data_IF_463309596518
#
_entry.id   IF_463309596518
#
_cell.length_a   1.000
_cell.length_b   1.000
_cell.length_c   1.000
_cell.angle_alpha   90.00
_cell.angle_beta   90.00
_cell.angle_gamma   90.00
#
_symmetry.space_group_name_H-M   'P 1'
#
loop_
_entity.id
_entity.type
_entity.pdbx_description
1 polymer ?
#
# COMPACT_ATOMS: atom_id res chain seq x y z
N UNK A 1 -5.03 -13.40 -13.21
CA UNK A 1 -5.36 -12.13 -12.14
C UNK A 1 -4.59 -11.13 -12.90
N UNK A 2 -3.53 -10.89 -12.50
CA UNK A 2 -3.26 -9.33 -12.95
C UNK A 2 -3.83 -8.67 -14.45
N UNK A 3 -3.60 -9.59 -15.09
CA UNK A 3 -4.55 -8.77 -16.33
C UNK A 3 -5.64 -8.81 -16.03
N UNK A 4 -6.39 -9.89 -15.35
CA UNK A 4 -8.12 -9.87 -15.41
C UNK A 4 -8.58 -8.15 -14.48
N UNK A 5 -7.58 -8.10 -13.58
CA UNK A 5 -7.81 -6.76 -13.05
C UNK A 5 -7.91 -5.36 -13.82
N UNK A 6 -6.49 -5.67 -15.20
CA UNK A 6 -5.80 -4.60 -16.17
C UNK A 6 -7.55 -4.83 -16.72
N UNK A 7 -7.74 -5.58 -16.94
CA UNK A 7 -9.25 -5.77 -17.76
C UNK A 7 -10.67 -5.69 -17.70
N UNK A 8 -10.58 -5.68 -16.00
CA UNK A 8 -11.81 -4.91 -15.24
C UNK A 8 -11.71 -3.40 -14.79
N UNK A 9 -10.94 -3.10 -15.13
CA UNK A 9 -10.18 -1.48 -15.16
C UNK A 9 -10.66 -0.86 -16.21
N UNK A 10 -10.02 -1.32 -17.61
CA UNK A 10 -10.35 -1.26 -19.26
C UNK A 10 -11.89 -1.22 -19.46
N UNK A 11 -12.37 -2.44 -18.77
CA UNK A 11 -13.82 -2.00 -18.95
C UNK A 11 -14.81 -1.53 -18.19
N UNK A 12 -14.55 -1.32 -17.07
CA UNK A 12 -15.27 -0.07 -15.85
C UNK A 12 -14.25 0.82 -15.75
N UNK A 13 -13.72 1.67 -16.24
CA UNK A 13 -12.73 3.05 -15.81
C UNK A 13 -13.72 3.58 -14.78
N UNK A 14 -14.46 3.42 -13.93
CA UNK A 14 -15.16 4.32 -12.71
C UNK A 14 -14.55 3.12 -11.59
N UNK A 15 -14.06 2.17 -11.70
CA UNK A 15 -13.50 1.15 -10.58
C UNK A 15 -12.35 1.99 -10.29
N UNK A 16 -11.64 2.75 -11.40
CA UNK A 16 -10.18 3.11 -10.61
C UNK A 16 -10.55 4.64 -9.69
N UNK A 17 -11.61 5.52 -10.21
CA UNK A 17 -12.10 6.78 -9.26
C UNK A 17 -12.65 6.21 -8.05
N UNK A 18 -13.44 4.58 -7.63
CA UNK A 18 -13.73 4.73 -6.49
C UNK A 18 -13.03 4.02 -5.74
N UNK A 19 -11.57 2.72 -6.20
CA UNK A 19 -10.70 2.87 -5.41
C UNK A 19 -9.85 3.70 -5.05
N UNK A 20 -9.66 4.85 -5.86
CA UNK A 20 -9.05 6.00 -5.58
C UNK A 20 -10.03 6.70 -4.41
N UNK A 21 -11.42 6.57 -4.40
CA UNK A 21 -11.61 7.68 -3.29
C UNK A 21 -12.17 7.05 -2.14
N UNK A 22 -11.62 5.48 -2.29
CA UNK A 22 -11.64 4.73 -0.81
C UNK A 22 -10.07 4.67 -0.46
N UNK A 23 -9.23 5.47 -1.06
CA UNK A 23 -7.58 5.59 -0.63
C UNK A 23 -7.13 7.17 -0.05
N UNK A 24 -8.12 7.67 -0.88
CA UNK A 24 -7.95 9.56 -0.46
C UNK A 24 -8.15 9.79 0.95
N UNK A 25 -8.51 9.42 1.72
CA UNK A 25 -9.17 9.68 3.20
C UNK A 25 -7.99 9.61 4.09
N UNK A 26 -6.48 9.06 3.36
CA UNK A 26 -5.57 8.40 4.41
C UNK A 26 -4.16 9.78 3.55
N UNK A 27 -4.92 10.39 2.89
CA UNK A 27 -3.45 11.31 2.78
C UNK A 27 -3.63 12.68 3.67
N UNK A 28 -2.53 13.17 4.14
CA UNK A 28 -1.73 13.85 4.91
C UNK A 28 -1.47 12.96 6.26
N UNK A 29 -1.66 12.23 6.77
CA UNK A 29 -1.34 11.37 7.86
C UNK A 29 0.18 10.47 7.32
N UNK A 30 1.08 10.21 6.23
CA UNK A 30 2.24 10.14 5.77
C UNK A 30 2.43 10.38 4.88
N UNK A 31 3.42 11.44 4.88
CA UNK A 31 4.19 12.16 3.64
C UNK A 31 5.31 10.77 2.52
N UNK A 32 5.01 9.49 3.29
CA UNK A 32 5.24 8.69 2.21
C UNK A 32 4.49 8.26 1.19
N UNK A 33 3.30 7.76 2.17
CA UNK A 33 2.34 7.14 1.47
C UNK A 33 1.66 8.35 0.57
N UNK A 34 1.57 9.54 1.01
CA UNK A 34 0.90 10.58 0.10
C UNK A 34 2.00 11.11 -1.42
N UNK A 35 3.45 10.75 -1.47
CA UNK A 35 4.22 10.23 -2.61
C UNK A 35 4.01 8.72 -3.10
N UNK A 36 3.56 8.19 -2.59
CA UNK A 36 3.05 6.78 -3.43
C UNK A 36 1.90 7.10 -4.02
N UNK A 37 1.27 7.51 -3.28
CA UNK A 37 0.10 7.48 -4.33
C UNK A 37 -0.08 8.52 -5.51
N UNK A 38 0.43 9.35 -5.63
CA UNK A 38 0.82 10.56 -6.34
C UNK A 38 1.27 9.61 -7.28
N UNK A 39 2.68 8.82 -7.42
CA UNK A 39 3.11 8.27 -8.21
C UNK A 39 2.29 7.44 -8.82
N UNK A 40 2.01 6.07 -7.94
CA UNK A 40 0.68 5.20 -8.48
C UNK A 40 -0.09 5.80 -9.45
N UNK A 41 -0.63 7.10 -8.78
CA UNK A 41 -1.80 7.83 -9.84
C UNK A 41 -1.09 7.94 -11.59
N UNK A 42 -0.09 8.44 -11.53
CA UNK A 42 0.79 8.83 -12.58
C UNK A 42 1.23 7.17 -13.46
N UNK A 43 1.23 6.58 -12.85
CA UNK A 43 1.64 4.88 -13.43
C UNK A 43 0.95 4.10 -14.05
N UNK A 44 -0.69 4.45 -13.15
CA UNK A 44 -1.64 4.05 -14.01
C UNK A 44 -2.26 5.06 -15.01
N UNK A 45 -1.85 6.17 -15.42
CA UNK A 45 -2.35 6.55 -16.11
C UNK A 45 -1.38 6.10 -18.17
N UNK A 46 -0.03 5.79 -17.66
CA UNK A 46 0.37 5.18 -18.98
C UNK A 46 0.60 3.61 -19.37
N UNK A 47 0.02 4.18 -20.73
CA UNK A 47 0.01 2.96 -21.26
C UNK A 47 0.81 1.78 -21.87
N UNK A 48 2.35 2.68 -21.37
CA UNK A 48 3.40 1.97 -22.30
C UNK A 48 3.25 0.67 -21.56
N UNK A 49 3.52 -0.62 -22.29
CA UNK A 49 3.87 -1.60 -21.59
C UNK A 49 2.98 -2.54 -20.56
N UNK A 50 1.77 -1.89 -20.63
CA UNK A 50 1.15 -2.25 -19.26
C UNK A 50 0.28 -3.61 -18.79
N UNK A 51 0.56 -4.42 -19.58
CA UNK A 51 0.55 -6.04 -19.68
C UNK A 51 1.83 -6.54 -19.12
N UNK A 52 2.78 -6.45 -19.12
CA UNK A 52 4.69 -6.19 -18.58
C UNK A 52 4.21 -5.70 -17.47
N UNK A 53 3.71 -4.62 -16.94
CA UNK A 53 3.75 -4.17 -15.64
C UNK A 53 2.77 -4.34 -14.91
N UNK A 54 2.11 -5.38 -15.48
CA UNK A 54 0.44 -5.63 -14.69
C UNK A 54 0.42 -6.08 -13.47
N UNK A 55 1.58 -7.43 -12.98
CA UNK A 55 1.72 -7.85 -11.80
C UNK A 55 2.80 -6.63 -10.90
N UNK A 56 3.24 -6.06 -11.48
CA UNK A 56 3.60 -4.59 -10.89
C UNK A 56 2.45 -3.81 -10.09
N UNK A 57 1.94 -3.28 -11.17
CA UNK A 57 0.57 -1.96 -11.09
C UNK A 57 -0.20 -2.75 -9.80
N UNK A 58 -0.65 -3.91 -10.00
CA UNK A 58 -1.38 -4.76 -9.43
C UNK A 58 -1.33 -4.60 -7.52
N UNK A 59 -0.02 -4.96 -7.42
CA UNK A 59 0.65 -5.44 -6.31
C UNK A 59 0.88 -3.58 -5.71
N UNK A 60 0.93 -2.56 -6.84
CA UNK A 60 1.44 -1.04 -6.17
C UNK A 60 -0.12 -0.80 -5.55
N UNK A 61 -0.82 -1.42 -6.23
CA UNK A 61 -2.77 -0.83 -5.88
C UNK A 61 -3.05 -1.56 -4.34
N UNK A 62 -2.68 -2.86 -4.45
CA UNK A 62 -2.77 -3.27 -3.16
C UNK A 62 -2.59 -2.55 -2.17
N UNK A 63 -0.72 -2.45 -2.03
CA UNK A 63 -0.11 -1.81 -1.30
C UNK A 63 -0.66 -0.54 -1.07
N UNK A 64 -1.27 0.53 -1.88
CA UNK A 64 -1.89 1.85 -1.99
C UNK A 64 -3.25 1.16 -0.93
N UNK A 65 -4.05 0.50 -1.49
CA UNK A 65 -4.98 0.10 -0.45
C UNK A 65 -4.76 -0.37 0.98
N UNK A 66 -3.57 -1.00 1.21
CA UNK A 66 -3.68 -1.71 2.48
C UNK A 66 -2.68 -0.28 3.78
N UNK A 67 -1.92 0.68 2.61
CA UNK A 67 -1.96 1.25 3.66
C UNK A 67 -2.48 2.67 3.77
N UNK A 68 -3.33 2.83 3.29
CA UNK A 68 -4.61 3.67 3.35
C UNK A 68 -5.30 3.40 4.44
N UNK A 69 -5.84 2.00 4.32
CA UNK A 69 -6.64 0.88 5.60
C UNK A 69 -5.94 1.19 7.14
N UNK A 70 -4.11 1.04 7.16
CA UNK A 70 -3.81 0.90 8.13
C UNK A 70 -3.51 2.47 8.71
N UNK A 71 -3.13 3.29 7.68
CA UNK A 71 -3.16 4.89 8.31
C UNK A 71 -4.81 5.46 8.73
N UNK A 72 -5.99 5.05 8.29
CA UNK A 72 -7.37 5.55 9.00
C UNK A 72 -7.35 4.55 10.21
N UNK A 73 -7.15 3.63 10.20
CA UNK A 73 -8.08 2.38 11.65
C UNK A 73 -6.66 1.33 12.37
N UNK A 74 -5.53 1.56 11.84
CA UNK A 74 -4.62 0.91 12.79
C UNK A 74 -3.41 1.78 13.96
N UNK A 75 -3.20 1.62 14.73
CA UNK A 75 -1.98 1.88 15.69
C UNK A 75 -1.24 2.71 14.77
N UNK A 76 -0.80 3.93 14.92
CA UNK A 76 0.42 4.66 14.14
C UNK A 76 1.96 4.07 13.90
N UNK A 77 2.21 3.15 14.74
CA UNK A 77 2.93 2.55 14.77
C UNK A 77 3.08 1.12 13.99
N UNK A 78 1.47 0.47 13.76
CA UNK A 78 2.02 -0.65 12.50
C UNK A 78 1.89 0.10 11.07
N UNK A 79 1.16 1.63 11.15
CA UNK A 79 0.73 2.28 9.80
C UNK A 79 2.23 2.66 9.56
N UNK A 80 2.79 3.62 10.08
CA UNK A 80 4.44 3.86 10.07
C UNK A 80 5.51 2.94 9.64
N UNK A 81 5.64 1.59 10.01
CA UNK A 81 6.22 0.69 10.03
C UNK A 81 5.86 0.25 8.80
N UNK A 82 4.54 -0.12 8.14
CA UNK A 82 3.95 -0.58 7.19
C UNK A 82 4.96 0.72 5.93
N UNK A 83 4.33 1.97 5.75
CA UNK A 83 4.67 2.93 5.10
C UNK A 83 6.66 2.90 4.92
N UNK A 84 6.56 2.97 5.73
CA UNK A 84 8.67 2.92 5.78
C UNK A 84 8.69 1.88 4.67
N UNK A 85 8.46 0.47 5.38
CA UNK A 85 8.80 -0.90 4.94
C UNK A 85 7.95 -1.02 3.04
N UNK A 86 7.36 -1.25 3.45
CA UNK A 86 6.60 -1.32 1.71
C UNK A 86 6.42 -0.38 0.96
N UNK A 87 6.20 1.07 1.54
CA UNK A 87 6.40 1.62 0.46
C UNK A 87 7.37 3.19 0.48
N UNK A 88 8.41 3.38 1.39
CA UNK A 88 9.62 3.60 1.08
C UNK A 88 10.41 2.91 1.12
N UNK A 89 10.88 1.31 0.76
CA UNK A 89 11.54 0.61 0.03
C UNK A 89 12.79 0.11 1.58
N UNK A 90 12.35 0.83 2.64
CA UNK A 90 13.38 0.60 4.21
C UNK A 90 13.19 -1.09 4.38
N UNK A 91 13.32 -1.83 4.00
CA UNK A 91 13.69 -3.63 4.12
C UNK A 91 14.12 -4.19 3.55
N UNK A 92 14.87 -5.61 3.75
CA UNK A 92 15.36 -6.50 2.92
C UNK A 92 15.08 -7.40 2.52
N UNK A 93 15.46 -8.91 1.52
CA UNK A 93 15.07 -9.58 1.00
C UNK A 93 14.33 -10.88 2.05
N UNK A 94 14.44 -10.44 3.23
CA UNK A 94 13.99 -11.76 4.23
C UNK A 94 13.18 -11.11 4.96
N UNK A 95 12.09 -11.36 5.40
CA UNK A 95 11.23 -11.10 6.66
C UNK A 95 12.56 -11.00 7.69
N UNK A 96 11.94 -10.42 8.96
CA UNK A 96 12.65 -9.63 10.12
C UNK A 96 13.60 -8.23 9.69
N UNK A 97 13.03 -8.19 8.62
CA UNK A 97 14.43 -6.69 8.14
C UNK A 97 13.60 -4.94 8.62
N UNK A 98 12.69 -5.34 9.18
CA UNK A 98 12.32 -3.58 9.59
C UNK A 98 13.06 -2.76 10.13
N UNK A 99 12.83 -0.99 10.00
CA UNK A 99 13.79 -0.09 10.41
C UNK A 99 13.93 -0.76 12.11
N UNK A 100 14.95 -0.35 12.30
CA UNK A 100 15.64 -0.21 13.96
C UNK A 100 14.86 0.17 14.74
N UNK A 101 14.19 1.45 14.34
CA UNK A 101 13.21 2.40 15.16
C UNK A 101 11.97 2.09 15.06
N UNK A 102 11.29 0.93 14.51
CA UNK A 102 9.90 0.01 14.52
C UNK A 102 10.21 -0.58 15.73
N UNK A 103 8.54 -0.10 16.74
CA UNK A 103 8.39 -0.64 17.69
C UNK A 103 7.76 -1.95 17.70
N UNK A 104 8.68 -2.73 17.88
CA UNK A 104 8.76 -4.42 17.93
C UNK A 104 7.65 -4.59 18.67
N UNK A 105 7.65 -4.09 20.05
CA UNK A 105 6.69 -4.76 21.14
C UNK A 105 5.49 -4.53 21.28
N UNK A 106 5.30 -3.49 20.34
CA UNK A 106 3.56 -3.05 20.24
C UNK A 106 3.06 -3.53 19.26
N UNK A 107 3.95 -3.88 17.90
CA UNK A 107 3.40 -4.41 16.94
C UNK A 107 3.44 -6.17 17.44
N UNK A 108 4.16 -6.81 17.85
CA UNK A 108 4.07 -8.01 18.62
C UNK A 108 2.83 -8.10 19.75
N UNK A 109 2.89 -7.24 20.43
CA UNK A 109 1.54 -7.17 21.16
C UNK A 109 0.33 -7.17 21.04
N UNK A 110 -0.19 -6.18 19.80
CA UNK A 110 -1.09 -6.22 19.15
C UNK A 110 -1.15 -7.35 18.12
N UNK A 111 -0.43 -8.30 17.64
CA UNK A 111 -0.94 -9.01 17.26
C UNK A 111 -0.40 -10.58 17.35
N UNK A 112 -0.47 -10.76 18.74
CA UNK A 112 -0.18 -11.72 19.74
C UNK A 112 -0.48 -11.03 21.39
N UNK A 113 -2.05 -11.05 21.40
CA UNK A 113 -2.02 -10.58 22.94
C UNK A 113 -1.54 -11.92 23.54
N UNK A 114 -1.36 -11.78 25.09
CA UNK A 114 -1.33 -12.42 25.93
C UNK A 114 -2.67 -13.08 26.58
N UNK A 115 -3.54 -13.26 25.97
CA UNK A 115 -4.85 -13.73 26.42
C UNK A 115 -5.47 -14.81 25.51
N UNK A 116 -5.23 -15.95 25.49
CA UNK A 116 -6.03 -17.41 24.88
C UNK A 116 -6.85 -17.90 26.08
#
# INVERSE_FOLDING_TARGET
MCLDVLRAMAKHPRSVEFLMAEIEPAFGKSAVFDRWVSWLKDELQDPDAIENRARRLVQDLALALQGALLLRFAPDYVAQAFCATRLAGDWGYAFGTLPKNSDFEAILGRAWPETA
#
